data_IF_472712004430
#
_entry.id   IF_472712004430
#
_cell.length_a   1.000
_cell.length_b   1.000
_cell.length_c   1.000
_cell.angle_alpha   90.00
_cell.angle_beta   90.00
_cell.angle_gamma   90.00
#
_symmetry.space_group_name_H-M   'P 1'
#
loop_
_entity.id
_entity.type
_entity.pdbx_description
1 polymer ?
#
# COMPACT_ATOMS: atom_id res chain seq x y z
N UNK A 1 -1.46 -8.75 -12.95
CA UNK A 1 -2.40 -7.64 -13.75
C UNK A 1 -3.62 -7.45 -13.47
N UNK A 2 -4.76 -8.63 -13.32
CA UNK A 2 -6.20 -8.44 -13.48
C UNK A 2 -6.89 -6.97 -12.95
N UNK A 3 -6.18 -6.65 -11.76
CA UNK A 3 -7.10 -5.31 -11.07
C UNK A 3 -6.23 -4.45 -11.52
N UNK A 4 -5.11 -4.43 -12.99
CA UNK A 4 -4.55 -3.15 -13.25
C UNK A 4 -4.05 -2.03 -12.72
N UNK A 5 -4.25 -2.23 -10.71
CA UNK A 5 -3.77 -1.23 -9.73
C UNK A 5 -1.86 -1.53 -10.00
N UNK A 6 -1.22 -0.64 -10.78
CA UNK A 6 0.25 -0.50 -10.37
C UNK A 6 0.72 -0.12 -9.05
N UNK A 7 1.87 -0.39 -8.47
CA UNK A 7 2.24 0.12 -6.64
C UNK A 7 1.91 1.67 -6.49
N UNK A 8 2.35 2.37 -7.77
CA UNK A 8 2.12 3.67 -8.09
C UNK A 8 0.56 4.33 -7.60
N UNK A 9 -0.35 3.31 -8.26
CA UNK A 9 -1.75 3.56 -8.39
C UNK A 9 -2.17 3.70 -6.87
N UNK A 10 -2.01 2.83 -6.25
CA UNK A 10 -1.95 2.27 -4.72
C UNK A 10 -1.76 3.57 -4.18
N UNK A 11 -0.26 3.70 -4.09
CA UNK A 11 0.22 4.92 -3.76
C UNK A 11 -0.11 6.05 -4.07
N UNK A 12 -1.35 6.53 -4.90
CA UNK A 12 -2.14 7.99 -5.13
C UNK A 12 -3.19 7.81 -4.21
N UNK A 13 -3.65 6.39 -4.46
CA UNK A 13 -4.90 6.89 -3.55
C UNK A 13 -4.66 6.63 -2.11
N UNK A 14 -3.73 5.58 -1.71
CA UNK A 14 -3.51 5.39 -0.34
C UNK A 14 -2.79 6.53 0.74
N UNK A 15 -1.85 7.04 -0.01
CA UNK A 15 -0.88 7.93 0.26
C UNK A 15 -1.26 8.83 1.44
N UNK A 16 -2.38 9.93 0.87
CA UNK A 16 -3.04 10.86 1.63
C UNK A 16 -3.54 10.27 2.73
N UNK A 17 -3.91 9.34 3.12
CA UNK A 17 -4.70 8.50 4.33
C UNK A 17 -3.80 8.01 5.31
N UNK A 18 -2.50 7.52 4.63
CA UNK A 18 -1.50 6.88 5.81
C UNK A 18 -0.97 7.78 6.39
N UNK A 19 -0.59 9.52 5.67
CA UNK A 19 0.10 10.04 6.52
C UNK A 19 -0.72 11.10 6.98
N UNK A 20 -1.96 11.22 6.92
CA UNK A 20 -3.07 12.60 7.47
C UNK A 20 -2.66 12.98 8.92
N UNK A 21 -1.71 12.20 9.71
CA UNK A 21 -1.60 12.71 11.03
C UNK A 21 0.18 13.50 10.76
N UNK A 22 0.77 13.49 10.06
CA UNK A 22 2.10 14.29 10.25
C UNK A 22 1.26 15.88 10.31
N UNK A 23 1.73 16.86 10.77
CA UNK A 23 1.50 18.39 10.53
C UNK A 23 1.87 18.41 9.43
N UNK A 24 1.55 18.24 8.50
CA UNK A 24 1.87 18.65 7.38
C UNK A 24 1.26 20.22 7.51
N UNK A 25 2.02 21.49 7.63
CA UNK A 25 1.86 22.58 7.74
C UNK A 25 2.68 22.97 6.29
N UNK A 26 2.18 22.03 5.22
CA UNK A 26 2.86 22.48 4.30
C UNK A 26 1.71 21.86 3.02
N UNK A 27 1.52 22.62 2.17
CA UNK A 27 0.67 22.63 1.26
C UNK A 27 0.45 20.89 0.82
N UNK A 28 -0.51 19.80 0.82
CA UNK A 28 -0.74 18.85 0.47
C UNK A 28 -0.64 18.51 -0.93
N UNK A 29 -0.71 19.37 -1.73
CA UNK A 29 -0.18 18.99 -3.34
C UNK A 29 1.30 19.03 -3.64
N UNK A 30 1.90 20.38 -3.22
CA UNK A 30 3.32 20.28 -2.77
C UNK A 30 3.89 19.09 -2.22
N UNK A 31 3.49 17.89 -1.48
CA UNK A 31 4.09 16.99 -1.22
C UNK A 31 3.84 15.70 -1.20
N UNK A 32 3.30 15.58 -2.09
CA UNK A 32 1.64 14.36 -2.66
C UNK A 32 3.64 13.44 -3.71
N UNK A 33 4.28 13.93 -4.57
CA UNK A 33 5.39 13.53 -5.18
C UNK A 33 5.92 12.56 -4.10
N UNK A 34 6.58 13.08 -3.41
CA UNK A 34 7.27 12.57 -2.17
C UNK A 34 6.35 11.81 -1.13
N UNK A 35 4.97 11.56 -0.96
CA UNK A 35 4.35 10.95 -0.14
C UNK A 35 4.24 9.85 -0.76
N UNK A 36 3.94 9.97 -2.36
CA UNK A 36 3.26 8.66 -3.31
C UNK A 36 5.24 7.89 -3.21
N UNK A 37 6.05 8.16 -3.16
CA UNK A 37 7.15 7.76 -3.71
C UNK A 37 7.37 6.83 -2.35
N UNK A 38 7.39 7.18 -1.21
CA UNK A 38 7.57 6.83 0.26
C UNK A 38 6.20 5.47 0.31
N UNK A 39 4.86 5.63 -0.42
CA UNK A 39 4.22 4.83 -0.51
C UNK A 39 4.41 3.60 -1.33
N UNK A 40 4.77 4.06 -2.23
CA UNK A 40 5.31 3.37 -3.25
C UNK A 40 6.11 2.02 -2.72
N UNK A 41 7.44 2.98 -2.17
CA UNK A 41 8.32 1.74 -2.14
C UNK A 41 8.16 1.34 -0.73
N UNK A 42 7.48 1.38 0.15
CA UNK A 42 6.60 0.79 1.55
C UNK A 42 5.93 -0.30 0.64
N UNK A 43 5.18 -0.71 -0.48
CA UNK A 43 4.41 -1.55 -1.08
C UNK A 43 5.68 -2.44 -1.67
N UNK A 44 6.33 -1.81 -2.39
CA UNK A 44 7.57 -2.61 -3.44
C UNK A 44 8.50 -3.43 -2.41
N UNK A 45 9.00 -2.61 -0.75
CA UNK A 45 9.85 -3.60 -0.48
C UNK A 45 9.40 -4.01 0.83
N UNK A 46 7.85 -4.38 0.96
CA UNK A 46 7.06 -4.59 2.40
C UNK A 46 7.98 -5.61 2.99
N UNK A 47 8.38 -6.82 2.58
CA UNK A 47 9.09 -7.49 2.99
C UNK A 47 10.31 -7.46 3.65
N UNK A 48 10.79 -6.04 3.50
CA UNK A 48 12.19 -5.48 3.78
C UNK A 48 11.64 -4.68 4.85
N UNK A 49 10.69 -4.21 5.14
CA UNK A 49 10.46 -2.78 5.68
C UNK A 49 9.61 -3.83 6.92
N UNK A 50 9.28 -4.39 7.16
CA UNK A 50 7.95 -5.27 7.71
C UNK A 50 8.37 -6.40 8.41
N UNK A 51 8.03 -6.64 9.84
CA UNK A 51 8.34 -7.75 10.45
C UNK A 51 7.55 -9.23 9.71
N UNK A 52 8.10 -9.62 9.36
CA UNK A 52 7.77 -11.01 8.82
C UNK A 52 6.61 -11.94 10.25
N UNK A 53 5.81 -12.94 9.27
CA UNK A 53 4.75 -13.49 10.25
C UNK A 53 5.52 -13.98 11.29
N UNK A 54 6.19 -14.80 11.50
CA UNK A 54 7.00 -15.48 13.03
C UNK A 54 7.86 -14.08 13.69
N UNK A 55 8.39 -13.13 13.21
CA UNK A 55 8.28 -11.81 14.00
C UNK A 55 6.76 -10.81 15.03
N UNK A 56 6.14 -10.91 13.78
CA UNK A 56 5.06 -10.34 14.60
C UNK A 56 3.82 -11.24 14.64
N UNK A 57 3.22 -11.42 15.80
CA UNK A 57 1.86 -12.17 16.10
C UNK A 57 0.89 -11.74 15.81
N UNK A 58 -0.13 -12.34 14.35
CA UNK A 58 -1.51 -11.84 13.89
C UNK A 58 -2.20 -12.38 13.08
N UNK A 59 -3.28 -12.05 13.10
CA UNK A 59 -4.14 -12.35 11.66
C UNK A 59 -2.64 -12.21 9.99
N UNK A 60 -2.83 -13.41 9.78
CA UNK A 60 -2.06 -13.21 8.41
C UNK A 60 -3.40 -13.26 6.90
N UNK A 61 -3.35 -12.02 6.24
CA UNK A 61 -4.08 -11.92 5.44
C UNK A 61 -4.09 -12.40 4.00
N UNK A 62 -4.43 -13.55 3.53
CA UNK A 62 -4.15 -14.27 1.73
C UNK A 62 -4.33 -13.24 0.67
N UNK A 63 -3.88 -13.53 -0.03
CA UNK A 63 -4.51 -12.81 -1.48
C UNK A 63 -5.82 -13.30 -1.55
N UNK A 64 -7.12 -12.86 -1.32
CA UNK A 64 -8.11 -12.87 -2.09
C UNK A 64 -8.10 -12.97 -3.34
N UNK A 65 -7.46 -13.54 -4.51
CA UNK A 65 -8.03 -13.53 -5.85
C UNK A 65 -9.84 -14.00 -6.00
N UNK A 66 -10.05 -12.94 -6.56
CA UNK A 66 -11.65 -13.48 -6.35
C UNK A 66 -11.55 -14.16 -7.85
N UNK A 67 -11.37 -15.51 -7.89
CA UNK A 67 -11.50 -16.45 -9.10
C UNK A 67 -12.94 -16.60 -9.24
N UNK A 68 -13.21 -15.64 -10.26
CA UNK A 68 -14.40 -15.82 -10.89
C UNK A 68 -14.44 -17.73 -10.71
N UNK A 69 -15.63 -18.09 -10.29
CA UNK A 69 -15.77 -19.25 -10.06
C UNK A 69 -16.15 -20.65 -11.39
N UNK A 70 -14.87 -21.39 -10.95
CA UNK A 70 -14.75 -22.36 -12.06
C UNK A 70 -16.19 -22.84 -11.94
N UNK A 71 -17.42 -22.42 -12.43
CA UNK A 71 -18.50 -22.85 -12.74
C UNK A 71 -18.36 -24.02 -13.44
N UNK A 72 -18.64 -25.42 -12.59
CA UNK A 72 -19.62 -26.22 -13.81
C UNK A 72 -20.83 -26.10 -14.44
#
# INVERSE_FOLDING_TARGET
>A
DENMMQPYNLAVCFGPSLLRGVEMGGDEVTLAPQINDLVKTMIIHHENIFPGPSELPGPVYEKCMTLEQEYW
#
